data_IF_036220358481
#
_entry.id   IF_036220358481
#
_cell.length_a   1.000
_cell.length_b   1.000
_cell.length_c   1.000
_cell.angle_alpha   90.00
_cell.angle_beta   90.00
_cell.angle_gamma   90.00
#
_symmetry.space_group_name_H-M   'P 1'
#
loop_
_entity.id
_entity.type
_entity.pdbx_description
1 polymer ?
#
# COMPACT_ATOMS: atom_id res chain seq x y z
N UNK A 1 -9.57 -27.51 13.61
CA UNK A 1 -8.35 -28.16 13.22
C UNK A 1 -7.30 -27.47 12.25
N UNK A 2 -6.07 -26.79 12.91
CA UNK A 2 -5.31 -26.26 11.64
C UNK A 2 -5.35 -25.16 11.07
N UNK A 3 -5.18 -24.06 11.79
CA UNK A 3 -4.46 -22.58 10.83
C UNK A 3 -3.36 -23.21 10.55
N UNK A 4 -2.83 -23.15 9.93
CA UNK A 4 -1.22 -23.28 9.75
C UNK A 4 -0.54 -21.71 8.92
N UNK A 5 -0.05 -20.90 10.02
CA UNK A 5 1.32 -20.03 10.46
C UNK A 5 1.75 -19.58 8.33
N UNK A 6 1.57 -18.57 8.09
CA UNK A 6 2.83 -17.82 7.05
C UNK A 6 3.33 -16.68 7.77
N UNK A 7 4.88 -17.56 8.65
CA UNK A 7 5.83 -16.25 8.48
C UNK A 7 6.88 -16.48 7.58
N UNK A 8 7.04 -15.55 6.58
CA UNK A 8 7.73 -15.32 5.59
C UNK A 8 9.13 -14.72 6.21
N UNK A 9 9.93 -15.47 6.81
CA UNK A 9 11.74 -14.53 6.95
C UNK A 9 12.09 -13.80 6.07
N UNK A 10 12.12 -12.31 5.90
CA UNK A 10 12.74 -11.57 4.75
C UNK A 10 14.33 -11.53 5.90
N UNK A 11 15.68 -12.23 5.52
CA UNK A 11 16.57 -11.90 5.71
C UNK A 11 17.79 -11.36 5.03
N UNK A 12 17.92 -9.77 5.50
CA UNK A 12 18.70 -8.87 4.74
C UNK A 12 20.04 -9.57 4.82
N UNK A 13 20.70 -10.33 4.91
CA UNK A 13 22.54 -10.50 5.04
C UNK A 13 23.13 -9.85 4.13
N UNK A 14 23.34 -8.62 4.04
CA UNK A 14 24.56 -7.38 3.59
C UNK A 14 26.19 -8.19 3.76
N UNK A 15 26.54 -8.97 3.19
CA UNK A 15 28.00 -9.16 2.39
C UNK A 15 28.33 -7.49 2.20
N UNK A 16 29.29 -7.16 2.85
CA UNK A 16 30.33 -6.20 2.61
C UNK A 16 31.40 -6.77 1.57
N UNK A 17 31.28 -6.54 0.41
CA UNK A 17 32.02 -6.73 -0.35
C UNK A 17 33.01 -5.53 -0.84
N UNK A 18 33.85 -5.18 -1.25
CA UNK A 18 34.91 -4.58 -2.11
C UNK A 18 34.19 -4.20 -3.43
N UNK A 19 34.26 -2.67 -3.67
CA UNK A 19 34.08 -2.40 -5.24
C UNK A 19 35.13 -2.63 -5.91
N UNK A 20 34.87 -4.07 -7.05
CA UNK A 20 35.68 -4.00 -7.99
C UNK A 20 35.32 -4.70 -9.62
N UNK A 21 35.10 -3.41 -9.99
CA UNK A 21 33.79 -3.12 -11.69
C UNK A 21 34.59 -4.57 -12.02
N UNK A 22 34.54 -5.59 -12.66
CA UNK A 22 34.74 -6.65 -13.76
C UNK A 22 33.57 -6.84 -14.60
N UNK A 23 33.12 -5.99 -15.57
CA UNK A 23 32.30 -6.36 -17.11
C UNK A 23 32.99 -7.91 -17.16
N UNK A 24 31.69 -9.17 -17.17
CA UNK A 24 32.34 -9.94 -17.85
C UNK A 24 30.39 -10.38 -18.50
N UNK A 25 30.45 -10.55 -19.71
CA UNK A 25 29.21 -11.13 -20.77
C UNK A 25 29.41 -12.48 -20.44
N UNK A 26 28.15 -13.44 -20.33
CA UNK A 26 27.98 -14.77 -21.16
C UNK A 26 26.40 -15.02 -21.12
N UNK A 27 26.62 -15.43 -22.16
CA UNK A 27 24.95 -15.98 -23.10
C UNK A 27 25.12 -17.66 -23.11
N UNK A 28 23.83 -17.86 -22.73
CA UNK A 28 23.49 -19.62 -23.09
C UNK A 28 22.84 -20.73 -22.05
N UNK A 29 22.07 -21.22 -22.28
CA UNK A 29 21.92 -22.75 -22.26
C UNK A 29 21.67 -23.62 -21.46
N UNK A 30 20.26 -24.06 -21.77
CA UNK A 30 19.50 -25.43 -20.98
C UNK A 30 19.52 -26.10 -19.56
N UNK A 31 17.96 -26.68 -19.27
CA UNK A 31 17.71 -27.09 -17.94
C UNK A 31 18.47 -28.24 -17.84
N UNK A 32 18.48 -28.70 -16.35
CA UNK A 32 17.21 -29.89 -16.30
C UNK A 32 16.84 -29.92 -14.84
N UNK A 33 15.91 -30.20 -14.38
CA UNK A 33 15.05 -30.23 -12.99
C UNK A 33 15.59 -30.96 -12.47
N UNK A 34 15.86 -31.04 -10.82
CA UNK A 34 16.32 -31.60 -9.92
C UNK A 34 15.50 -31.19 -8.70
N UNK A 35 14.57 -32.19 -8.28
CA UNK A 35 14.06 -31.79 -6.86
C UNK A 35 15.83 -32.56 -5.27
N UNK A 36 16.49 -30.46 -5.54
CA UNK A 36 17.25 -31.09 -4.57
C UNK A 36 16.54 -30.79 -3.15
N UNK A 37 17.04 -31.65 -1.78
CA UNK A 37 16.72 -30.99 -0.35
C UNK A 37 16.94 -30.04 -0.05
N UNK A 38 15.98 -29.63 0.68
CA UNK A 38 16.21 -28.01 1.29
C UNK A 38 17.10 -27.66 2.14
N UNK A 39 17.98 -26.83 1.74
CA UNK A 39 19.05 -26.78 2.70
C UNK A 39 18.64 -25.92 4.15
N UNK A 40 18.50 -26.87 5.33
CA UNK A 40 18.63 -26.57 6.91
C UNK A 40 20.27 -24.91 6.71
N UNK A 41 19.54 -24.15 6.32
CA UNK A 41 20.08 -22.07 6.78
C UNK A 41 20.39 -22.19 8.42
N UNK A 42 20.57 -23.11 8.75
CA UNK A 42 21.53 -22.74 10.53
C UNK A 42 22.18 -21.90 9.90
N UNK A 43 22.75 -20.21 10.22
CA UNK A 43 23.53 -19.58 9.97
C UNK A 43 24.40 -19.97 10.80
N UNK A 44 25.62 -20.21 9.99
CA UNK A 44 27.26 -20.69 10.61
C UNK A 44 26.94 -19.44 11.66
N UNK A 45 27.71 -20.04 13.04
CA UNK A 45 28.40 -19.15 13.89
C UNK A 45 29.50 -18.85 13.84
N UNK A 46 29.66 -17.81 12.60
CA UNK A 46 30.53 -17.07 12.72
C UNK A 46 31.10 -16.53 13.49
N UNK A 47 31.95 -16.42 13.97
CA UNK A 47 32.84 -15.70 15.18
C UNK A 47 32.76 -14.71 14.71
N UNK A 48 32.03 -13.88 15.66
CA UNK A 48 31.62 -11.99 15.69
C UNK A 48 32.30 -11.48 15.67
N UNK A 49 33.25 -10.77 14.45
CA UNK A 49 34.53 -10.09 14.52
C UNK A 49 34.56 -9.03 15.36
N UNK A 50 35.88 -9.32 16.76
CA UNK A 50 35.70 -8.47 18.16
C UNK A 50 35.91 -7.29 17.09
N UNK A 51 35.03 -6.35 17.86
CA UNK A 51 35.45 -5.21 17.63
C UNK A 51 36.53 -4.39 18.14
N UNK A 52 36.70 -3.40 17.00
CA UNK A 52 37.99 -2.70 17.21
C UNK A 52 38.63 -2.13 18.37
N UNK A 53 39.55 -2.16 18.69
CA UNK A 53 40.21 -1.86 20.27
C UNK A 53 40.27 -0.21 19.88
N UNK A 54 39.33 0.06 20.96
CA UNK A 54 39.63 1.88 20.90
C UNK A 54 40.79 1.88 21.61
N UNK A 55 42.06 3.04 20.97
CA UNK A 55 43.05 3.80 22.21
C UNK A 55 42.14 4.53 23.26
N UNK A 56 42.71 4.56 24.34
CA UNK A 56 41.85 5.15 25.62
C UNK A 56 41.59 6.39 25.33
N UNK A 57 42.63 7.21 24.29
CA UNK A 57 42.49 8.52 23.82
C UNK A 57 40.90 8.55 22.95
N UNK A 58 41.02 7.91 22.15
CA UNK A 58 40.07 7.72 21.19
C UNK A 58 38.66 7.27 22.39
N UNK A 59 38.85 6.26 23.18
CA UNK A 59 37.27 6.51 24.01
C UNK A 59 37.14 7.58 24.98
N UNK A 60 37.70 8.13 25.29
CA UNK A 60 37.61 9.31 25.92
C UNK A 60 37.28 10.79 25.04
N UNK A 61 37.52 10.70 23.95
CA UNK A 61 36.54 11.32 22.11
C UNK A 61 35.09 11.17 22.50
N UNK A 62 35.21 9.80 22.15
CA UNK A 62 33.79 8.75 22.35
C UNK A 62 32.66 9.53 23.36
N UNK A 63 33.40 9.06 24.55
CA UNK A 63 32.63 8.83 25.48
C UNK A 63 32.28 10.83 25.82
N UNK A 64 33.63 12.06 25.39
CA UNK A 64 32.45 13.29 25.61
C UNK A 64 31.22 13.49 24.31
N UNK A 65 31.29 12.93 23.15
CA UNK A 65 30.14 12.98 21.96
C UNK A 65 28.81 11.97 23.38
N UNK A 66 29.50 11.27 23.34
CA UNK A 66 27.81 10.22 23.77
C UNK A 66 27.76 11.00 25.59
N UNK A 67 27.79 11.69 25.83
CA UNK A 67 27.76 12.28 27.17
C UNK A 67 27.20 14.04 26.66
N UNK A 68 27.32 14.35 25.72
CA UNK A 68 26.75 16.01 24.97
C UNK A 68 25.52 15.72 25.60
N UNK A 69 24.92 16.95 25.24
CA UNK A 69 23.43 17.33 25.17
C UNK A 69 22.61 16.66 23.76
N UNK A 70 23.59 17.13 22.78
CA UNK A 70 22.82 16.60 21.26
C UNK A 70 22.30 15.28 21.28
N UNK A 71 23.60 14.34 21.96
CA UNK A 71 23.29 13.03 21.97
C UNK A 71 22.26 12.40 22.79
N UNK A 72 21.74 13.16 23.86
CA UNK A 72 20.85 12.72 24.58
C UNK A 72 20.03 13.42 24.39
N UNK A 73 19.27 14.69 23.70
CA UNK A 73 18.02 15.18 23.18
C UNK A 73 17.28 13.92 21.90
N UNK A 74 18.66 13.31 20.65
CA UNK A 74 18.41 12.95 19.79
C UNK A 74 18.04 11.24 20.06
N UNK A 75 18.80 11.26 20.56
CA UNK A 75 18.11 9.47 21.81
C UNK A 75 16.79 9.92 21.99
N UNK A 76 16.68 10.65 22.81
CA UNK A 76 15.28 11.31 23.60
C UNK A 76 13.77 10.82 22.59
N UNK A 77 14.17 12.01 21.16
CA UNK A 77 13.19 12.32 20.08
C UNK A 77 13.37 11.01 19.06
N UNK A 78 14.78 9.83 19.28
CA UNK A 78 14.46 8.95 18.62
C UNK A 78 13.84 7.86 19.36
N UNK A 79 13.50 8.02 20.62
CA UNK A 79 13.11 6.96 21.52
C UNK A 79 11.30 7.07 21.75
N UNK A 80 11.05 8.39 21.13
CA UNK A 80 9.61 9.08 21.10
C UNK A 80 9.00 8.56 20.07
N UNK A 81 9.63 9.08 19.05
CA UNK A 81 9.33 8.72 17.43
C UNK A 81 8.79 6.94 17.68
N UNK A 82 10.16 6.13 17.91
CA UNK A 82 9.73 4.64 18.49
C UNK A 82 8.35 4.00 19.28
N UNK A 83 8.01 4.80 20.04
CA UNK A 83 6.70 5.02 20.96
C UNK A 83 5.71 5.31 20.36
N UNK A 84 5.50 5.91 19.20
CA UNK A 84 4.43 6.93 18.46
C UNK A 84 4.11 5.35 16.99
N UNK A 85 5.57 4.84 16.50
CA UNK A 85 4.54 3.61 15.76
C UNK A 85 4.12 2.61 16.02
N UNK A 86 2.73 2.56 15.63
CA UNK A 86 2.04 1.55 15.61
C UNK A 86 2.21 0.04 15.24
N UNK A 87 3.31 0.44 13.83
CA UNK A 87 3.57 -0.50 13.01
C UNK A 87 4.51 -1.23 13.44
N UNK A 88 5.71 -1.28 14.33
CA UNK A 88 6.20 -1.86 14.63
C UNK A 88 6.22 -2.78 16.08
N UNK A 89 6.35 -4.09 15.95
CA UNK A 89 6.51 -4.66 17.16
C UNK A 89 7.39 -4.50 18.31
N UNK A 90 6.55 -4.93 19.60
CA UNK A 90 7.94 -4.27 20.66
C UNK A 90 9.18 -5.31 20.69
N UNK A 91 9.27 -6.33 19.86
CA UNK A 91 10.16 -7.25 19.48
C UNK A 91 11.37 -6.48 18.32
N UNK A 92 10.33 -5.97 17.47
CA UNK A 92 11.13 -5.12 16.56
C UNK A 92 12.13 -3.77 16.89
N UNK A 93 11.38 -3.14 17.68
CA UNK A 93 11.51 -1.83 18.15
C UNK A 93 12.86 -2.10 19.84
N UNK A 94 12.69 -3.30 19.92
CA UNK A 94 13.57 -3.86 20.73
C UNK A 94 15.17 -4.07 19.73
N UNK A 95 14.82 -4.74 18.83
CA UNK A 95 16.23 -5.42 18.17
C UNK A 95 16.31 -4.10 17.01
N UNK A 96 15.78 -2.69 16.75
CA UNK A 96 16.18 -1.71 16.20
C UNK A 96 17.35 -0.98 17.24
N UNK A 97 16.59 -0.56 18.77
CA UNK A 97 17.59 0.18 19.64
C UNK A 97 18.65 -1.03 19.63
N UNK A 98 18.94 -2.51 19.75
CA UNK A 98 19.91 -3.59 19.92
C UNK A 98 21.13 -2.85 18.38
N UNK A 99 20.45 -2.59 17.63
CA UNK A 99 21.54 -2.75 16.07
C UNK A 99 21.83 -1.38 16.55
N UNK A 100 21.65 -0.26 16.92
CA UNK A 100 21.61 1.05 16.76
C UNK A 100 22.71 1.24 17.63
N UNK A 101 22.50 0.85 18.70
CA UNK A 101 23.61 0.00 20.21
C UNK A 101 25.31 -0.30 19.50
N UNK A 102 24.88 -1.31 18.37
CA UNK A 102 25.80 -2.09 17.79
C UNK A 102 26.72 -1.33 17.51
N UNK A 103 25.98 -0.30 16.32
CA UNK A 103 26.94 0.54 15.60
C UNK A 103 27.29 1.78 16.47
N UNK A 104 26.63 2.16 17.53
CA UNK A 104 27.55 3.30 17.96
C UNK A 104 28.51 2.42 18.65
N UNK A 105 28.55 1.47 19.03
CA UNK A 105 29.49 0.67 20.09
C UNK A 105 30.88 0.78 19.31
N UNK A 106 30.58 0.54 17.56
CA UNK A 106 31.51 0.42 16.36
C UNK A 106 32.57 1.66 15.98
N UNK A 107 31.90 3.15 16.27
CA UNK A 107 31.94 4.14 15.77
C UNK A 107 33.03 4.69 16.54
N UNK A 108 34.15 5.48 15.85
CA UNK A 108 34.94 6.61 16.19
C UNK A 108 33.52 8.08 16.47
N UNK A 109 34.49 9.08 17.37
CA UNK A 109 34.03 9.84 18.02
C UNK A 109 33.61 10.63 16.39
N UNK A 110 34.61 10.65 15.66
CA UNK A 110 34.13 12.09 14.23
C UNK A 110 32.64 11.03 13.83
N UNK A 111 32.78 10.12 13.59
CA UNK A 111 31.67 8.81 12.99
C UNK A 111 30.66 9.11 13.98
N UNK A 112 30.63 9.19 15.11
CA UNK A 112 29.16 9.30 15.87
C UNK A 112 28.97 10.49 15.86
N UNK A 113 29.77 12.00 15.93
CA UNK A 113 29.18 13.28 15.13
C UNK A 113 28.18 13.64 13.95
N UNK A 114 28.82 12.50 12.96
CA UNK A 114 28.07 12.48 11.98
C UNK A 114 27.33 11.75 11.99
N UNK A 115 26.53 10.26 12.55
CA UNK A 115 25.71 10.03 13.04
C UNK A 115 24.74 10.67 13.78
N UNK A 116 24.95 11.82 14.67
CA UNK A 116 23.82 12.78 15.60
C UNK A 116 23.23 13.42 14.51
N UNK A 117 24.19 13.90 13.63
CA UNK A 117 23.61 14.93 12.81
C UNK A 117 22.82 14.29 12.14
N UNK A 118 23.30 13.06 10.73
CA UNK A 118 22.07 12.42 10.22
C UNK A 118 21.19 11.99 11.22
N UNK A 119 20.74 11.03 11.90
CA UNK A 119 19.84 10.69 12.72
C UNK A 119 18.92 11.98 13.15
N UNK A 120 19.48 13.28 13.68
CA UNK A 120 18.54 14.24 13.65
C UNK A 120 17.80 14.90 12.71
N UNK A 121 18.43 14.78 11.71
CA UNK A 121 18.03 15.11 10.30
C UNK A 121 17.22 14.45 10.02
N UNK A 122 16.78 12.90 9.63
CA UNK A 122 15.84 11.75 9.85
C UNK A 122 14.94 11.76 10.79
N UNK A 123 15.06 12.17 11.97
CA UNK A 123 14.23 12.42 12.76
C UNK A 123 13.05 13.70 12.67
N UNK A 124 13.91 14.68 12.36
CA UNK A 124 12.98 15.51 11.87
C UNK A 124 12.24 15.75 10.58
N UNK A 125 12.80 15.06 9.41
CA UNK A 125 11.81 14.17 8.24
C UNK A 125 10.66 13.41 8.82
N UNK A 126 11.23 12.30 9.81
CA UNK A 126 10.21 11.58 10.50
C UNK A 126 8.86 11.51 11.51
N UNK A 127 9.59 13.03 11.65
CA UNK A 127 8.69 13.87 12.84
C UNK A 127 7.69 14.79 12.27
N UNK A 128 8.03 15.17 10.73
CA UNK A 128 7.15 16.19 9.86
C UNK A 128 5.64 15.95 9.95
N UNK A 129 5.18 16.66 9.88
CA UNK A 129 3.37 16.63 9.91
C UNK A 129 3.10 15.90 8.85
N UNK A 130 3.91 16.15 7.75
CA UNK A 130 3.47 15.01 6.27
C UNK A 130 3.42 13.52 6.81
N UNK A 131 5.03 13.21 7.27
CA UNK A 131 5.11 11.93 7.71
C UNK A 131 3.99 11.34 8.79
N UNK A 132 3.79 12.12 9.72
CA UNK A 132 2.98 11.68 10.60
C UNK A 132 1.16 11.21 9.82
N UNK A 133 0.50 12.28 8.96
CA UNK A 133 -0.42 12.01 8.08
C UNK A 133 0.23 10.76 7.14
N UNK A 134 1.24 10.54 6.33
CA UNK A 134 1.26 9.33 5.76
C UNK A 134 1.25 7.98 6.35
N UNK A 135 1.76 8.17 7.61
CA UNK A 135 1.67 7.51 8.89
C UNK A 135 -0.02 6.60 9.21
N UNK A 136 -0.54 7.74 9.74
CA UNK A 136 -1.66 7.58 9.77
C UNK A 136 -2.67 7.06 8.47
N UNK A 137 -2.88 7.65 7.24
CA UNK A 137 -3.33 6.97 6.24
C UNK A 137 -2.73 5.59 6.24
N UNK A 138 -1.64 5.43 5.99
CA UNK A 138 -1.49 3.63 5.87
C UNK A 138 -1.69 3.13 7.12
N UNK A 139 -2.13 3.63 8.13
CA UNK A 139 -2.65 2.68 9.41
C UNK A 139 -4.13 2.67 8.85
N UNK A 140 -4.50 3.61 8.46
CA UNK A 140 -5.84 3.29 8.14
C UNK A 140 -6.83 2.28 7.01
N UNK A 141 -5.57 2.05 5.69
CA UNK A 141 -6.08 1.71 4.53
C UNK A 141 -5.51 0.64 4.34
N UNK A 142 -4.40 0.15 4.98
CA UNK A 142 -3.47 -0.85 4.88
C UNK A 142 -3.36 -1.80 5.69
N UNK A 143 -3.35 -2.95 5.87
CA UNK A 143 -2.73 -4.42 6.30
C UNK A 143 -1.71 -4.32 7.05
N UNK A 144 -1.02 -4.78 7.35
CA UNK A 144 0.32 -4.72 7.88
C UNK A 144 0.73 -5.84 6.91
N UNK A 145 0.37 -6.56 6.01
CA UNK A 145 1.23 -7.26 4.83
C UNK A 145 1.17 -6.92 3.80
N UNK A 146 0.13 -5.23 3.40
CA UNK A 146 0.16 -4.71 2.48
C UNK A 146 0.99 -3.49 2.92
N UNK A 147 1.53 -2.85 3.73
CA UNK A 147 2.50 -1.82 4.35
C UNK A 147 3.79 -2.53 4.08
N UNK A 148 4.31 -3.71 4.26
CA UNK A 148 5.30 -4.42 3.92
C UNK A 148 5.83 -4.42 2.47
N UNK A 149 4.63 -4.71 1.62
CA UNK A 149 4.53 -4.26 -0.32
C UNK A 149 5.12 -3.29 -0.09
N UNK A 150 4.23 -2.18 0.27
CA UNK A 150 4.41 -0.74 -0.35
C UNK A 150 5.66 -0.10 -0.14
N UNK A 151 6.38 -0.47 1.43
CA UNK A 151 7.93 -0.33 2.02
C UNK A 151 8.26 -0.53 1.06
N UNK A 152 8.66 -2.24 0.19
CA UNK A 152 8.94 -2.46 -0.84
C UNK A 152 9.58 -1.89 -1.95
N UNK A 153 7.83 -1.53 -2.41
CA UNK A 153 7.95 -0.50 -3.84
C UNK A 153 8.61 0.70 -3.89
N UNK A 154 8.36 1.06 -2.70
CA UNK A 154 9.12 2.82 -2.72
C UNK A 154 10.11 2.81 -1.83
N UNK A 155 10.97 1.49 -1.61
CA UNK A 155 12.64 1.45 -1.38
C UNK A 155 12.79 1.71 0.13
N UNK A 156 11.80 1.98 0.90
CA UNK A 156 11.21 1.91 2.24
C UNK A 156 12.05 0.76 3.45
N UNK A 157 12.17 -0.16 3.03
CA UNK A 157 11.92 -1.36 3.81
C UNK A 157 12.51 -0.53 5.27
N UNK A 158 13.76 -0.04 5.33
CA UNK A 158 14.27 0.31 6.67
C UNK A 158 14.66 1.52 6.87
N UNK A 159 14.22 2.37 6.98
CA UNK A 159 13.95 3.68 7.22
C UNK A 159 15.39 4.40 7.77
N UNK A 160 15.57 3.61 8.82
CA UNK A 160 16.83 4.14 9.98
C UNK A 160 18.32 3.49 8.97
N UNK A 161 17.90 2.90 7.64
CA UNK A 161 19.43 2.42 6.45
C UNK A 161 19.09 3.67 5.56
N UNK A 162 18.19 4.29 5.66
CA UNK A 162 17.67 5.36 4.62
C UNK A 162 18.59 6.78 5.29
N UNK A 163 19.03 7.68 3.93
CA UNK A 163 19.39 9.06 4.21
C UNK A 163 18.25 9.87 4.89
N UNK A 164 18.42 11.12 5.11
CA UNK A 164 17.13 11.80 5.15
C UNK A 164 16.58 12.25 3.71
N UNK A 165 17.53 12.16 3.01
CA UNK A 165 17.23 13.00 1.08
C UNK A 165 16.29 11.95 0.83
N UNK A 166 17.06 10.13 0.82
CA UNK A 166 16.10 9.69 0.19
C UNK A 166 14.53 8.89 0.84
N UNK A 167 14.67 9.35 2.53
CA UNK A 167 13.23 9.81 2.65
C UNK A 167 12.40 10.63 2.30
N UNK A 168 12.41 11.46 2.28
CA UNK A 168 12.08 12.95 1.65
C UNK A 168 11.94 12.71 0.42
N UNK A 169 12.41 11.81 -0.65
CA UNK A 169 12.00 11.27 -1.80
C UNK A 169 11.13 10.32 -2.11
N UNK A 170 11.31 9.13 -0.98
CA UNK A 170 10.18 8.36 -0.37
C UNK A 170 8.47 9.13 -0.52
N UNK A 171 8.90 10.42 0.44
CA UNK A 171 7.46 10.67 0.87
C UNK A 171 6.80 11.28 -0.50
N UNK A 172 8.06 12.14 -1.30
CA UNK A 172 7.25 12.79 -2.65
C UNK A 172 6.90 11.86 -3.46
N UNK A 173 7.09 10.47 -3.72
CA UNK A 173 6.87 9.20 -4.39
C UNK A 173 4.95 9.41 -3.81
N UNK A 174 5.58 9.14 -2.65
CA UNK A 174 4.39 8.69 -1.72
C UNK A 174 2.77 9.70 -1.82
N UNK A 175 3.18 10.85 -2.10
CA UNK A 175 2.15 11.59 -2.06
C UNK A 175 1.80 11.93 -3.86
N UNK A 176 2.41 11.79 -4.61
CA UNK A 176 2.33 11.83 -6.08
C UNK A 176 1.19 10.83 -6.39
N UNK A 177 1.69 9.57 -5.64
CA UNK A 177 0.95 7.98 -6.27
C UNK A 177 -0.51 8.59 -5.61
N UNK A 178 -0.15 8.58 -4.31
CA UNK A 178 -1.71 9.34 -3.50
C UNK A 178 -2.49 10.39 -3.95
N UNK A 179 -1.93 11.35 -4.74
CA UNK A 179 -2.99 12.37 -5.60
C UNK A 179 -3.31 11.87 -6.82
N UNK A 180 -2.48 11.62 -7.50
CA UNK A 180 -2.85 10.20 -8.91
C UNK A 180 -4.14 9.47 -8.44
N UNK A 181 -3.95 8.85 -7.45
CA UNK A 181 -5.16 8.10 -7.28
C UNK A 181 -6.51 8.82 -6.68
N UNK A 182 -6.45 9.57 -6.46
CA UNK A 182 -7.22 10.68 -5.97
C UNK A 182 -8.41 11.44 -6.73
N UNK A 183 -7.33 11.81 -8.10
CA UNK A 183 -7.56 11.95 -9.21
C UNK A 183 -8.12 11.23 -10.15
N UNK A 184 -7.65 10.12 -10.25
CA UNK A 184 -8.41 8.80 -11.40
C UNK A 184 -9.49 8.47 -10.53
N UNK A 185 -9.97 8.74 -9.23
CA UNK A 185 -11.22 8.10 -8.41
C UNK A 185 -12.00 9.33 -8.55
N UNK A 186 -11.96 10.87 -8.57
CA UNK A 186 -12.52 11.75 -8.90
C UNK A 186 -12.94 11.93 -10.17
N UNK A 187 -12.00 11.54 -11.12
CA UNK A 187 -12.44 11.49 -12.76
C UNK A 187 -13.55 10.30 -12.51
N UNK A 188 -13.08 9.16 -12.16
CA UNK A 188 -14.10 7.75 -12.60
C UNK A 188 -15.42 8.20 -11.86
N UNK A 189 -15.53 8.60 -10.66
CA UNK A 189 -16.76 9.14 -10.54
C UNK A 189 -17.73 10.19 -11.19
N UNK A 190 -17.18 11.35 -11.68
CA UNK A 190 -17.48 12.01 -12.82
C UNK A 190 -18.27 11.44 -14.01
N UNK A 191 -17.41 10.76 -14.98
CA UNK A 191 -17.85 9.62 -15.90
C UNK A 191 -18.86 9.11 -15.77
N UNK A 192 -18.70 7.88 -14.33
CA UNK A 192 -19.78 7.24 -13.93
C UNK A 192 -21.73 8.62 -13.46
N UNK A 193 -21.20 9.44 -13.05
CA UNK A 193 -22.50 10.41 -12.79
C UNK A 193 -23.04 10.79 -14.28
N UNK A 194 -22.18 10.88 -15.17
CA UNK A 194 -22.73 11.91 -16.69
C UNK A 194 -23.08 10.32 -17.29
N UNK A 195 -22.51 9.39 -17.19
CA UNK A 195 -23.55 7.76 -17.71
C UNK A 195 -24.59 7.86 -17.06
N UNK A 196 -24.96 7.81 -15.57
CA UNK A 196 -26.06 8.03 -15.02
C UNK A 196 -27.11 9.07 -15.52
N UNK A 197 -26.60 9.99 -15.66
CA UNK A 197 -27.17 11.11 -15.88
C UNK A 197 -27.72 10.92 -17.36
N UNK A 198 -26.81 10.90 -18.69
CA UNK A 198 -27.60 10.64 -19.93
C UNK A 198 -28.28 9.17 -19.78
N UNK A 199 -28.43 7.99 -19.35
CA UNK A 199 -29.16 6.83 -19.00
C UNK A 199 -30.31 7.11 -18.42
N UNK A 200 -30.64 7.97 -17.24
CA UNK A 200 -32.23 8.67 -16.90
C UNK A 200 -32.76 9.50 -17.58
N UNK A 201 -31.72 10.16 -18.57
CA UNK A 201 -32.15 11.47 -19.76
C UNK A 201 -33.08 10.50 -21.05
N UNK A 202 -32.67 9.50 -21.50
CA UNK A 202 -32.49 8.23 -22.42
C UNK A 202 -34.11 7.51 -21.84
N UNK A 203 -33.97 7.12 -20.73
CA UNK A 203 -35.06 6.60 -19.74
C UNK A 203 -36.77 8.02 -20.16
N UNK A 204 -36.26 9.34 -19.69
CA UNK A 204 -37.15 10.42 -19.61
C UNK A 204 -37.81 10.29 -21.41
N UNK A 205 -36.77 10.17 -22.15
CA UNK A 205 -37.53 11.01 -23.24
C UNK A 205 -38.26 9.45 -24.00
N UNK A 206 -37.81 8.15 -24.01
CA UNK A 206 -38.45 6.77 -23.95
C UNK A 206 -40.24 6.75 -23.31
N UNK A 207 -40.32 7.46 -21.98
CA UNK A 207 -41.44 7.43 -21.54
C UNK A 207 -42.27 8.38 -22.10
N UNK A 208 -41.44 9.35 -22.18
CA UNK A 208 -42.45 10.61 -23.11
C UNK A 208 -43.00 10.00 -24.15
N UNK A 209 -42.03 10.05 -25.22
CA UNK A 209 -42.38 9.18 -26.61
C UNK A 209 -43.65 8.17 -26.34
N UNK A 210 -43.12 7.24 -25.54
CA UNK A 210 -44.69 6.02 -25.24
C UNK A 210 -45.68 6.95 -24.88
N UNK A 211 -46.08 7.93 -24.35
CA UNK A 211 -47.10 8.32 -23.70
C UNK A 211 -47.77 9.40 -24.64
N UNK A 212 -46.63 9.66 -25.26
CA UNK A 212 -47.39 10.46 -26.54
C UNK A 212 -47.85 9.63 -27.93
N UNK A 213 -47.47 8.35 -27.89
CA UNK A 213 -47.96 7.06 -28.96
C UNK A 213 -49.48 6.91 -28.48
N UNK A 214 -49.38 6.47 -26.96
CA UNK A 214 -50.70 6.16 -26.31
C UNK A 214 -51.46 7.13 -26.14
N UNK A 215 -51.48 8.80 -25.89
CA UNK A 215 -52.15 9.46 -26.26
C UNK A 215 -53.26 9.86 -27.76
N UNK A 216 -52.18 9.85 -28.72
CA UNK A 216 -52.45 9.54 -30.11
C UNK A 216 -53.47 8.64 -30.81
N UNK A 217 -52.94 7.23 -29.68
CA UNK A 217 -53.74 5.93 -30.27
C UNK A 217 -55.04 6.19 -29.78
N UNK A 218 -55.48 7.00 -28.37
CA UNK A 218 -56.83 6.74 -27.73
C UNK A 218 -57.55 8.22 -28.34
N UNK A 219 -56.97 9.39 -29.27
CA UNK A 219 -58.06 10.10 -29.91
C UNK A 219 -57.79 9.20 -30.88
N UNK A 220 -57.67 8.46 -31.90
CA UNK A 220 -58.14 8.01 -32.48
C UNK A 220 -59.21 6.79 -32.83
N UNK A 221 -58.99 6.20 -31.65
CA UNK A 221 -60.24 5.50 -30.94
C UNK A 221 -61.37 5.89 -30.81
N UNK A 222 -61.40 7.33 -30.49
CA UNK A 222 -62.89 7.82 -29.99
C UNK A 222 -63.57 8.47 -31.03
N UNK A 223 -63.71 7.41 -32.10
CA UNK A 223 -64.85 7.34 -33.06
C UNK A 223 -66.15 7.06 -32.50
N UNK A 224 -67.00 7.77 -32.53
CA UNK A 224 -68.48 7.28 -32.26
C UNK A 224 -69.56 6.78 -32.56
N UNK A 225 -68.88 6.32 -34.23
CA UNK A 225 -69.32 5.19 -34.67
C UNK A 225 -68.99 4.00 -34.09
N UNK A 226 -69.30 3.19 -32.66
CA UNK A 226 -68.93 1.98 -33.01
C UNK A 226 -69.50 0.68 -33.88
N UNK A 227 -69.02 0.39 -34.76
CA UNK A 227 -69.23 -1.25 -35.25
C UNK A 227 -69.73 -1.85 -34.31
N UNK A 228 -71.60 -2.57 -34.71
CA UNK A 228 -72.06 -4.00 -33.82
C UNK A 228 -71.06 -4.63 -33.89
N UNK A 229 -70.26 -5.01 -35.02
CA UNK A 229 -69.25 -5.78 -35.26
C UNK A 229 -68.00 -5.74 -35.09
N UNK A 230 -67.32 -5.37 -33.98
CA UNK A 230 -66.27 -5.59 -33.36
C UNK A 230 -65.96 -6.65 -32.63
N UNK A 231 -64.70 -7.90 -33.92
CA UNK A 231 -64.43 -9.15 -33.19
C UNK A 231 -64.23 -8.79 -31.47
N UNK A 232 -64.95 -9.96 -31.14
CA UNK A 232 -63.96 -10.10 -29.82
C UNK A 232 -62.74 -10.02 -29.97
N UNK A 233 -62.43 -9.49 -29.01
CA UNK A 233 -60.86 -9.24 -28.20
C UNK A 233 -60.35 -10.83 -28.04
N UNK A 234 -59.59 -11.37 -28.72
CA UNK A 234 -58.96 -12.52 -28.29
C UNK A 234 -58.21 -12.42 -27.22
N UNK A 235 -58.39 -13.33 -25.95
CA UNK A 235 -57.81 -13.46 -24.72
C UNK A 235 -56.76 -13.12 -25.19
N UNK A 236 -55.59 -12.12 -24.77
CA UNK A 236 -54.14 -12.29 -24.85
C UNK A 236 -54.16 -13.55 -24.04
N UNK A 237 -52.85 -14.10 -24.27
CA UNK A 237 -52.45 -15.81 -23.90
C UNK A 237 -51.49 -15.28 -22.66
N UNK A 238 -51.91 -16.05 -21.40
CA UNK A 238 -51.16 -16.12 -20.11
C UNK A 238 -50.03 -15.51 -20.36
N UNK A 239 -49.41 -14.40 -19.69
CA UNK A 239 -47.76 -13.66 -19.75
C UNK A 239 -47.26 -15.20 -18.45
N UNK A 240 -46.18 -15.81 -19.18
CA UNK A 240 -45.50 -16.60 -18.14
C UNK A 240 -45.06 -15.84 -16.98
N UNK A 241 -45.06 -16.17 -16.12
CA UNK A 241 -44.22 -15.93 -15.06
C UNK A 241 -42.71 -15.30 -15.17
N UNK A 242 -42.26 -13.81 -15.35
CA UNK A 242 -41.19 -13.61 -15.83
C UNK A 242 -40.11 -14.12 -14.42
N UNK A 243 -38.85 -14.92 -15.83
CA UNK A 243 -37.94 -15.34 -14.98
C UNK A 243 -37.02 -14.19 -14.30
N UNK A 244 -37.09 -14.59 -13.03
CA UNK A 244 -36.08 -13.58 -12.13
C UNK A 244 -35.18 -13.22 -12.65
N UNK A 245 -34.83 -12.41 -13.27
CA UNK A 245 -33.56 -12.17 -13.69
C UNK A 245 -32.18 -11.83 -12.43
N UNK A 246 -31.41 -12.64 -12.21
CA UNK A 246 -30.34 -12.35 -11.26
C UNK A 246 -29.94 -11.17 -10.87
N UNK A 247 -29.91 -10.70 -9.93
CA UNK A 247 -29.70 -8.88 -9.42
C UNK A 247 -28.62 -8.88 -9.87
N UNK A 248 -27.50 -8.34 -10.50
CA UNK A 248 -26.36 -8.20 -10.85
C UNK A 248 -25.91 -7.06 -10.00
N UNK A 249 -24.84 -7.25 -8.91
CA UNK A 249 -24.36 -6.36 -8.46
C UNK A 249 -23.05 -5.63 -8.40
N UNK A 250 -22.29 -4.48 -8.65
CA UNK A 250 -21.20 -4.63 -8.52
C UNK A 250 -20.61 -3.82 -7.17
N UNK A 251 -19.92 -4.08 -6.43
CA UNK A 251 -19.49 -3.49 -5.44
C UNK A 251 -18.61 -2.67 -5.49
N UNK A 252 -17.88 -1.68 -4.35
CA UNK A 252 -17.24 -0.97 -5.03
C UNK A 252 -15.57 -0.64 -4.69
N UNK A 253 -15.66 -2.18 -5.05
CA UNK A 253 -14.07 -2.87 -5.37
C UNK A 253 -14.45 -3.32 -6.87
N UNK A 254 -15.14 -3.35 -7.31
CA UNK A 254 -15.32 -3.74 -8.94
C UNK A 254 -15.74 -5.26 -9.00
N UNK A 255 -15.91 -5.91 -7.72
CA UNK A 255 -16.06 -7.30 -7.09
C UNK A 255 -17.73 -7.51 -8.04
N UNK A 256 -18.72 -8.42 -9.11
CA UNK A 256 -19.64 -8.88 -9.06
C UNK A 256 -20.27 -9.82 -8.21
N UNK A 257 -21.54 -9.09 -7.63
CA UNK A 257 -21.68 -9.95 -6.45
C UNK A 257 -23.19 -10.40 -7.04
N UNK A 258 -23.73 -11.46 -6.71
CA UNK A 258 -25.02 -11.75 -7.37
C UNK A 258 -25.89 -12.12 -6.12
N UNK A 259 -26.96 -11.26 -5.58
CA UNK A 259 -27.79 -11.20 -4.54
C UNK A 259 -29.16 -11.44 -5.12
N UNK A 260 -29.67 -13.12 -4.28
CA UNK A 260 -30.93 -13.57 -5.21
C UNK A 260 -30.87 -15.24 -5.18
N UNK A 261 -31.47 -15.72 -4.46
CA UNK A 261 -32.20 -17.00 -4.85
C UNK A 261 -33.49 -16.95 -4.34
#
# INVERSE_FOLDING_TARGET
MSSKMWFAVFGCAVVLADATLVVAQQSGGAAPSGIAAAPTNTPPAGTEPAAPAFTSEQQAAREKVLTSDEWRRVGDEFHQWLSVQSVYSAEQVAQIKAQMQRQVNGMTAEQLEQFVTDLDSKLKVLMSPEMVQTRSWLAQYFTPQYREKLAKRFGVQDPLNMTAAQLTEALDRFEDERSSRNTAQADFNRTRQQEVAAQLAQQRADTAAAEQARASASRSASSPYASPYAPQRVKQPYYLPYERQPNYSIGPWGGVWISGY
#
